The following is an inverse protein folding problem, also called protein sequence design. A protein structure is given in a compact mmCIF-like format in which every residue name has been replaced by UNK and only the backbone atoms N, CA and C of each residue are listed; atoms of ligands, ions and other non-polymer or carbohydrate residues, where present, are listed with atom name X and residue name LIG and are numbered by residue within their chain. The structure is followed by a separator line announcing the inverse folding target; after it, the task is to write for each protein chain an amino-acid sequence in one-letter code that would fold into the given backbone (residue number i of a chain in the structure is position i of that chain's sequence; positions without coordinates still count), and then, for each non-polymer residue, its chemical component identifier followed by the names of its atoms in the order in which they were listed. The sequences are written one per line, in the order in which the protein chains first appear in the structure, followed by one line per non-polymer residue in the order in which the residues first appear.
data_IF_374411567284
#
_entry.id   IF_374411567284
#
_cell.length_a   1.000
_cell.length_b   1.000
_cell.length_c   1.000
_cell.angle_alpha   90.00
_cell.angle_beta   90.00
_cell.angle_gamma   90.00
#
_symmetry.space_group_name_H-M   'P 1'
#
loop_
_entity.id
_entity.type
_entity.pdbx_description
1 polymer ?
#
# COMPACT_ATOMS: atom_id res chain seq x y z
N UNK A 1 -10.76 -7.03 12.90
CA UNK A 1 -11.27 -6.36 11.63
C UNK A 1 -11.15 -4.99 12.08
N UNK A 2 -11.50 -4.42 12.91
CA UNK A 2 -11.54 -2.74 12.72
C UNK A 2 -10.03 -2.18 12.92
N UNK A 3 -8.94 -3.21 14.12
CA UNK A 3 -7.52 -2.36 13.70
C UNK A 3 -6.99 -2.23 12.58
N UNK A 4 -7.36 -3.54 11.51
CA UNK A 4 -6.99 -3.68 10.21
C UNK A 4 -7.31 -2.56 8.99
N UNK A 5 -8.88 -2.33 9.65
CA UNK A 5 -9.30 -1.09 8.62
C UNK A 5 -8.75 0.22 9.00
N UNK A 6 -8.21 0.34 10.56
CA UNK A 6 -7.56 1.79 10.86
C UNK A 6 -6.51 1.83 10.29
N UNK A 7 -5.70 0.66 10.49
CA UNK A 7 -4.43 0.76 10.06
C UNK A 7 -4.16 1.33 8.18
N UNK A 8 -5.81 0.24 7.51
CA UNK A 8 -5.02 1.21 6.41
C UNK A 8 -5.45 2.33 6.21
N UNK A 9 -6.57 3.15 7.16
CA UNK A 9 -7.15 4.26 6.84
C UNK A 9 -5.85 5.33 7.38
N UNK A 10 -5.14 5.23 8.39
CA UNK A 10 -3.91 5.85 9.02
C UNK A 10 -2.90 6.09 7.88
N UNK A 11 -2.52 4.94 7.47
CA UNK A 11 -1.51 4.71 6.29
C UNK A 11 -1.76 5.48 5.15
N UNK A 12 -2.98 5.42 4.77
CA UNK A 12 -3.13 6.06 3.34
C UNK A 12 -2.99 8.01 3.30
N UNK A 13 -3.89 8.25 5.02
CA UNK A 13 -3.78 9.67 5.27
C UNK A 13 -2.35 10.13 5.41
N UNK A 14 -1.91 9.63 5.70
CA UNK A 14 -0.13 9.92 6.12
C UNK A 14 0.75 10.04 5.07
N UNK A 15 0.31 9.86 4.02
CA UNK A 15 0.77 9.77 2.04
C UNK A 15 -0.01 11.28 1.75
N UNK A 16 -1.40 11.75 2.60
CA UNK A 16 -2.02 13.16 1.93
C UNK A 16 -1.00 14.03 1.20
N UNK A 17 0.00 14.50 2.03
CA UNK A 17 0.48 15.78 1.57
C UNK A 17 1.75 15.27 0.22
N UNK A 18 2.18 14.35 0.33
CA UNK A 18 2.65 13.59 -0.81
C UNK A 18 2.33 13.77 -2.32
N UNK A 19 1.11 12.98 -2.01
CA UNK A 19 0.06 12.23 -3.85
C UNK A 19 -1.42 12.96 -3.47
N UNK A 20 -1.68 14.00 -2.18
CA UNK A 20 -3.23 14.45 -2.41
C UNK A 20 -3.97 13.29 -2.25
N UNK A 21 -5.51 13.58 -2.58
CA UNK A 21 -6.35 12.89 -2.07
C UNK A 21 -6.96 11.67 -3.10
N UNK A 22 -6.30 12.11 -4.60
CA UNK A 22 -6.22 10.64 -5.15
C UNK A 22 -5.30 9.59 -4.83
N UNK A 23 -4.16 10.13 -4.52
CA UNK A 23 -3.17 9.16 -3.97
C UNK A 23 -3.55 8.54 -2.84
N UNK A 24 -4.07 9.17 -1.48
CA UNK A 24 -4.66 8.26 -0.63
C UNK A 24 -5.59 7.31 -1.11
N UNK A 25 -6.55 7.60 -1.66
CA UNK A 25 -7.21 6.63 -2.01
C UNK A 25 -6.68 5.30 -2.93
N UNK A 26 -5.68 5.42 -3.95
CA UNK A 26 -4.31 4.53 -4.45
C UNK A 26 -4.15 3.77 -3.29
N UNK A 27 -3.27 4.63 -2.28
CA UNK A 27 -2.75 4.08 -1.50
C UNK A 27 -3.66 2.58 -0.35
N UNK A 28 -4.39 3.66 -0.20
CA UNK A 28 -5.52 2.86 1.13
C UNK A 28 -6.14 1.38 0.08
N UNK A 29 -6.82 1.19 -1.01
CA UNK A 29 -6.66 0.49 -2.25
C UNK A 29 -5.79 -0.75 -1.92
N UNK A 30 -4.29 -0.14 -2.48
CA UNK A 30 -3.11 -0.68 -1.77
C UNK A 30 -2.96 -1.51 -0.51
N UNK A 31 -2.97 -1.09 -0.03
CA UNK A 31 -2.74 -1.61 1.79
C UNK A 31 -3.53 -2.41 2.27
N UNK A 32 -4.90 -2.81 1.62
CA UNK A 32 -6.18 -3.87 1.87
C UNK A 32 -5.04 -5.24 1.91
N UNK A 33 -4.76 -5.72 0.73
CA UNK A 33 -3.93 -7.08 0.22
C UNK A 33 -2.58 -7.29 1.13
N UNK A 34 -1.61 -6.35 1.65
CA UNK A 34 -0.41 -6.65 2.39
C UNK A 34 -1.68 -6.91 4.37
N UNK A 35 -2.68 -5.97 4.33
CA UNK A 35 -3.07 -6.33 5.95
C UNK A 35 -3.91 -7.74 5.64
N UNK A 36 -4.33 -8.35 4.56
CA UNK A 36 -4.97 -9.26 4.46
C UNK A 36 -3.90 -10.40 4.43
N UNK A 37 -3.28 -10.05 4.44
CA UNK A 37 -1.72 -11.38 3.92
C UNK A 37 -1.65 -11.51 5.70
N UNK A 38 -0.91 -10.36 6.35
CA UNK A 38 -0.67 -10.25 7.90
C UNK A 38 -1.84 -10.57 8.83
N UNK A 39 -3.08 -10.26 8.10
CA UNK A 39 -4.64 -10.55 9.50
C UNK A 39 -4.59 -12.84 8.67
N UNK A 40 -3.96 -13.05 7.92
CA UNK A 40 -4.44 -14.29 7.35
C UNK A 40 -3.34 -15.53 7.88
N UNK A 41 -2.16 -14.92 7.64
CA UNK A 41 -0.90 -16.00 8.01
C UNK A 41 -0.32 -15.35 9.89
N UNK A 42 -0.82 -14.59 10.21
CA UNK A 42 -0.08 -13.57 11.24
C UNK A 42 1.54 -13.60 11.27
N UNK A 43 1.84 -13.27 10.26
CA UNK A 43 3.12 -13.05 10.22
C UNK A 43 3.64 -11.53 9.15
N UNK A 44 5.11 -11.19 8.66
CA UNK A 44 4.84 -10.12 7.84
C UNK A 44 5.28 -10.43 6.79
N UNK A 45 6.22 -11.25 6.71
CA UNK A 45 6.97 -11.84 5.31
C UNK A 45 5.93 -11.36 4.00
N UNK A 46 4.68 -12.29 4.08
CA UNK A 46 3.84 -11.63 2.68
C UNK A 46 3.87 -10.06 2.63
N UNK A 47 3.63 -9.97 3.74
CA UNK A 47 3.03 -8.47 3.49
C UNK A 47 3.84 -7.33 2.90
N UNK A 48 5.48 -7.43 3.73
CA UNK A 48 6.18 -6.80 3.24
C UNK A 48 6.80 -7.20 1.94
N UNK A 49 6.77 -8.47 1.33
CA UNK A 49 7.10 -8.58 -0.17
C UNK A 49 6.59 -7.84 -1.27
N UNK A 50 5.07 -8.22 -0.88
CA UNK A 50 3.94 -7.46 -1.56
C UNK A 50 3.67 -6.24 -1.48
N UNK A 51 4.77 -5.35 -0.20
CA UNK A 51 5.04 -4.07 -0.44
C UNK A 51 6.48 -3.57 -1.05
N UNK A 52 7.14 -4.43 -0.58
CA UNK A 52 8.48 -4.22 -2.02
C UNK A 52 8.15 -4.56 -3.31
N UNK A 53 6.84 -5.22 -4.02
CA UNK A 53 6.71 -5.52 -5.43
C UNK A 53 6.10 -4.31 -5.72
N UNK A 54 5.22 -3.70 -5.25
CA UNK A 54 4.34 -2.70 -5.26
C UNK A 54 4.98 -1.03 -5.39
N UNK A 55 6.27 -1.19 -4.51
CA UNK A 55 7.57 0.06 -4.61
C UNK A 55 7.89 -0.38 -5.85
N UNK A 56 8.47 -1.60 -5.89
CA UNK A 56 9.51 -1.65 -7.44
C UNK A 56 8.07 -1.60 -8.97
N UNK A 57 7.26 -1.92 -8.64
CA UNK A 57 6.06 -1.37 -10.03
C UNK A 57 5.87 0.25 -10.32
N UNK A 58 5.80 0.57 -8.80
CA UNK A 58 5.29 1.75 -9.07
C UNK A 58 6.54 3.03 -9.13
N UNK A 59 7.67 2.47 -9.04
CA UNK A 59 8.67 3.33 -8.97
C UNK A 59 9.82 2.97 -9.61
N UNK A 60 9.69 1.67 -10.33
CA UNK A 60 10.72 1.26 -11.28
C UNK A 60 10.10 1.23 -12.68
N UNK A 61 8.67 -0.08 -12.31
CA UNK A 61 8.22 -0.67 -14.27
C UNK A 61 7.91 0.42 -14.66
N UNK A 62 6.60 1.08 -13.49
CA UNK A 62 5.68 2.55 -14.15
C UNK A 62 6.75 3.91 -14.96
N UNK A 63 7.53 4.28 -14.14
CA UNK A 63 8.15 5.23 -14.14
C UNK A 63 9.59 4.71 -15.50
N UNK A 64 9.81 3.71 -15.78
CA UNK A 64 10.59 2.84 -16.76
C UNK A 64 10.47 2.95 -18.08
N UNK A 65 8.42 2.59 -17.92
CA UNK A 65 7.72 2.79 -19.02
C UNK A 65 7.31 4.10 -19.81
N UNK A 66 8.29 5.17 -19.21
CA UNK A 66 7.85 6.95 -19.29
C UNK A 66 6.26 7.37 -18.67
N UNK A 67 5.67 6.80 -17.22
CA UNK A 67 4.01 7.04 -17.16
C UNK A 67 4.85 7.40 -15.45
N UNK A 68 4.59 9.17 -15.65
CA UNK A 68 4.51 9.37 -14.20
C UNK A 68 3.40 9.97 -13.48
#
# INVERSE_FOLDING_TARGET
MLAGGGSVLVFALIHAPLWGVAGVVGIAARSVLPTVLRLRFDDLTGAWLLHLANNVWSNVAIVSLGFV
#
